data_IF_749785133925
#
_entry.id   IF_749785133925
#
_cell.length_a   1.000
_cell.length_b   1.000
_cell.length_c   1.000
_cell.angle_alpha   90.00
_cell.angle_beta   90.00
_cell.angle_gamma   90.00
#
_symmetry.space_group_name_H-M   'P 1'
#
loop_
_entity.id
_entity.type
_entity.pdbx_description
1 polymer ?
#
# COMPACT_ATOMS: atom_id res chain seq x y z
N UNK A 1 -1.94 8.34 19.41
CA UNK A 1 0.07 9.00 19.22
C UNK A 1 0.38 8.51 17.67
N UNK A 2 1.28 8.86 17.29
CA UNK A 2 1.26 8.76 15.87
C UNK A 2 2.46 7.85 15.81
N UNK A 3 2.41 6.72 15.62
CA UNK A 3 3.84 5.70 15.38
C UNK A 3 4.43 6.27 14.02
N UNK A 4 3.93 6.07 13.13
CA UNK A 4 4.97 6.00 11.76
C UNK A 4 4.35 6.99 10.80
N UNK A 5 5.07 7.55 9.87
CA UNK A 5 4.38 8.69 8.93
C UNK A 5 5.36 7.98 7.56
N UNK A 6 4.55 7.57 6.44
CA UNK A 6 5.60 7.46 5.06
C UNK A 6 4.55 8.46 4.00
N UNK A 7 5.51 8.32 2.77
CA UNK A 7 4.53 9.09 1.74
C UNK A 7 5.63 8.85 0.73
N UNK A 8 4.98 8.79 -0.57
CA UNK A 8 6.01 7.80 -1.56
C UNK A 8 5.08 8.77 -3.16
N UNK A 9 6.26 9.13 -4.12
CA UNK A 9 5.75 9.42 -5.05
C UNK A 9 6.54 9.04 -6.43
N UNK A 10 5.52 8.43 -6.98
CA UNK A 10 6.06 7.63 -8.58
C UNK A 10 5.76 7.54 -9.57
N UNK A 11 6.33 8.28 -10.82
CA UNK A 11 5.82 8.45 -12.12
C UNK A 11 5.36 7.38 -12.48
N UNK A 12 4.17 7.22 -13.24
CA UNK A 12 3.29 6.23 -13.38
C UNK A 12 3.83 5.96 -14.38
N UNK A 13 4.59 6.24 -15.26
CA UNK A 13 5.42 5.51 -16.87
C UNK A 13 6.32 4.86 -16.60
N UNK A 14 7.05 4.64 -15.32
CA UNK A 14 8.03 4.07 -14.59
C UNK A 14 7.25 2.27 -14.54
N UNK A 15 6.35 2.67 -13.89
CA UNK A 15 5.44 1.16 -13.18
C UNK A 15 5.23 0.84 -14.72
N UNK A 16 4.62 1.13 -15.45
CA UNK A 16 4.42 0.68 -17.13
C UNK A 16 5.48 0.00 -18.04
N UNK A 17 6.47 0.61 -18.15
CA UNK A 17 7.83 0.02 -17.87
C UNK A 17 8.42 -1.19 -17.36
N UNK A 18 8.01 -0.92 -16.28
CA UNK A 18 8.37 -2.27 -15.43
C UNK A 18 7.30 -3.78 -15.62
N UNK A 19 6.17 -2.91 -15.58
CA UNK A 19 5.05 -4.34 -16.24
C UNK A 19 4.92 -4.59 -17.70
N UNK A 20 5.51 -3.96 -18.89
CA UNK A 20 5.93 -3.92 -20.00
C UNK A 20 6.91 -5.38 -19.93
N UNK A 21 8.23 -4.73 -19.60
CA UNK A 21 9.29 -5.93 -19.30
C UNK A 21 9.07 -7.09 -18.83
N UNK A 22 8.07 -6.88 -17.26
CA UNK A 22 8.37 -8.29 -16.74
C UNK A 22 6.88 -8.70 -16.26
N UNK A 23 5.94 -8.34 -16.46
CA UNK A 23 4.75 -8.64 -16.97
C UNK A 23 4.02 -9.31 -15.02
N UNK A 24 3.60 -10.41 -15.34
CA UNK A 24 2.89 -11.30 -14.39
C UNK A 24 4.14 -11.54 -13.04
N UNK A 25 5.34 -11.20 -13.69
CA UNK A 25 6.22 -11.94 -12.82
C UNK A 25 6.29 -10.54 -11.53
N UNK A 26 6.48 -9.38 -12.46
CA UNK A 26 6.25 -8.22 -11.14
C UNK A 26 4.35 -8.10 -10.25
N UNK A 27 3.82 -8.22 -11.00
CA UNK A 27 2.29 -7.85 -10.38
C UNK A 27 2.27 -8.95 -9.35
N UNK A 28 3.03 -10.59 -9.39
CA UNK A 28 2.60 -11.79 -8.67
C UNK A 28 3.82 -11.06 -7.13
N UNK A 29 4.85 -10.34 -7.86
CA UNK A 29 5.59 -10.35 -6.43
C UNK A 29 5.28 -9.21 -5.40
N UNK A 30 4.82 -8.41 -6.26
CA UNK A 30 4.18 -7.02 -5.68
C UNK A 30 2.78 -7.21 -4.99
N UNK A 31 2.05 -7.31 -5.83
CA UNK A 31 0.43 -6.95 -5.86
C UNK A 31 -0.39 -8.66 -5.39
N UNK A 32 -1.29 -7.96 -4.08
CA UNK A 32 -2.21 -9.38 -3.78
C UNK A 32 -2.91 -9.83 -5.07
N UNK A 33 -3.49 -10.94 -4.58
CA UNK A 33 -4.87 -11.38 -5.85
C UNK A 33 -5.77 -10.42 -5.77
N UNK A 34 -6.60 -10.01 -4.37
CA UNK A 34 -7.73 -8.86 -4.60
C UNK A 34 -7.44 -7.88 -5.43
N UNK A 35 -5.91 -7.29 -4.95
CA UNK A 35 -5.57 -5.94 -6.03
C UNK A 35 -5.42 -6.55 -7.23
N UNK A 36 -4.98 -7.46 -7.80
CA UNK A 36 -5.09 -7.71 -9.67
C UNK A 36 -6.06 -7.55 -9.46
N UNK A 37 -7.57 -8.60 -9.02
CA UNK A 37 -8.54 -8.65 -9.85
C UNK A 37 -9.28 -7.01 -9.58
N UNK A 38 -9.62 -6.48 -8.89
CA UNK A 38 -9.64 -4.81 -8.84
C UNK A 38 -8.93 -4.35 -10.03
N UNK A 39 -8.05 -4.45 -9.93
CA UNK A 39 -6.89 -3.87 -11.66
C UNK A 39 -7.74 -4.01 -12.33
N UNK A 40 -8.13 -5.25 -12.75
CA UNK A 40 -8.73 -6.03 -13.65
C UNK A 40 -9.91 -5.55 -14.11
N UNK A 41 -11.18 -5.77 -13.17
CA UNK A 41 -11.86 -4.76 -12.90
C UNK A 41 -12.19 -3.19 -13.28
N UNK A 42 -11.84 -2.98 -13.05
CA UNK A 42 -11.78 -1.50 -12.81
C UNK A 42 -11.57 -0.67 -14.58
N UNK A 43 -10.47 -1.56 -14.86
CA UNK A 43 -10.02 -0.80 -16.51
C UNK A 43 -10.69 -0.63 -17.61
N UNK A 44 -10.52 0.81 -17.82
CA UNK A 44 -10.95 1.22 -19.35
C UNK A 44 -10.34 1.06 -20.10
N UNK A 45 -9.09 1.18 -19.69
CA UNK A 45 -8.27 1.08 -20.84
C UNK A 45 -6.59 0.97 -19.87
N UNK A 46 -5.87 0.69 -20.76
CA UNK A 46 -4.18 0.37 -20.38
C UNK A 46 -3.70 1.31 -19.51
N UNK A 47 -4.11 2.89 -19.57
CA UNK A 47 -3.53 3.61 -18.58
C UNK A 47 -4.00 4.00 -17.35
N UNK A 48 -5.17 3.32 -17.19
CA UNK A 48 -6.06 3.22 -16.05
C UNK A 48 -5.59 1.95 -15.06
N UNK A 49 -5.13 0.95 -15.96
CA UNK A 49 -4.81 -0.17 -15.27
C UNK A 49 -3.52 -0.22 -14.76
N UNK A 50 -2.39 0.82 -15.58
CA UNK A 50 -1.13 1.18 -14.86
C UNK A 50 -1.13 2.18 -13.80
N UNK A 51 -1.89 3.39 -13.91
CA UNK A 51 -2.43 4.24 -12.50
C UNK A 51 -2.82 4.02 -11.07
N UNK A 52 -3.88 2.60 -11.76
CA UNK A 52 -4.06 1.73 -10.43
C UNK A 52 -3.07 0.84 -9.82
N UNK A 53 -2.31 0.49 -10.74
CA UNK A 53 -1.33 -0.43 -9.74
C UNK A 53 0.04 0.72 -9.15
N UNK A 54 0.49 1.57 -10.03
CA UNK A 54 1.00 2.71 -9.75
C UNK A 54 0.86 3.42 -7.97
N UNK A 55 -0.62 3.54 -7.77
CA UNK A 55 -1.41 4.16 -6.83
C UNK A 55 -0.56 3.13 -5.63
N UNK A 56 -1.19 1.97 -5.76
CA UNK A 56 -0.85 0.56 -4.41
C UNK A 56 0.40 0.76 -4.81
N UNK A 57 1.25 0.86 -5.71
CA UNK A 57 2.74 0.51 -5.32
C UNK A 57 3.25 1.61 -4.50
N UNK A 58 2.79 3.16 -4.58
CA UNK A 58 2.79 3.97 -3.71
C UNK A 58 2.34 3.80 -2.53
N UNK A 59 1.30 3.61 -2.29
CA UNK A 59 0.53 2.90 -1.09
C UNK A 59 1.96 2.24 0.04
N UNK A 60 1.95 1.06 -0.90
CA UNK A 60 2.81 -0.41 0.13
C UNK A 60 4.86 0.54 0.49
N UNK A 61 5.37 1.15 -0.62
CA UNK A 61 6.02 2.18 -0.50
C UNK A 61 5.93 2.69 0.87
N UNK A 62 4.68 4.03 0.56
CA UNK A 62 4.59 4.51 2.12
C UNK A 62 4.29 3.92 3.38
N UNK A 63 3.75 2.94 3.14
CA UNK A 63 3.45 2.20 4.12
C UNK A 63 4.79 1.45 4.87
N UNK A 64 5.54 0.98 4.38
CA UNK A 64 6.80 0.35 4.38
C UNK A 64 8.00 1.79 5.11
N UNK A 65 7.48 2.67 4.94
CA UNK A 65 8.09 3.93 5.23
C UNK A 65 7.87 4.24 6.80
N UNK A 66 6.38 4.23 6.91
CA UNK A 66 5.63 4.38 8.24
C UNK A 66 6.21 3.64 9.43
N UNK A 67 6.29 2.21 8.95
CA UNK A 67 7.01 1.47 9.41
C UNK A 67 8.62 1.67 9.94
N UNK A 68 8.84 2.35 9.48
CA UNK A 68 9.80 2.49 9.87
C UNK A 68 11.14 1.57 9.16
N UNK A 69 10.90 0.89 8.41
CA UNK A 69 11.91 -0.37 7.84
C UNK A 69 12.34 0.05 6.46
N UNK A 70 11.16 0.42 5.73
CA UNK A 70 11.48 0.10 3.98
C UNK A 70 11.15 -1.36 3.71
N UNK A 71 10.99 -2.02 2.63
CA UNK A 71 11.14 -3.08 2.14
C UNK A 71 12.17 -4.11 2.67
N UNK A 72 12.46 -4.09 3.76
CA UNK A 72 13.40 -5.07 4.20
C UNK A 72 12.88 -5.48 5.87
N UNK A 73 13.76 -6.29 6.11
CA UNK A 73 13.49 -6.87 7.41
C UNK A 73 12.37 -7.84 7.16
N UNK A 74 11.91 -8.39 6.86
CA UNK A 74 10.58 -9.48 6.79
C UNK A 74 9.32 -8.35 6.00
N UNK A 75 9.88 -6.92 5.71
CA UNK A 75 8.49 -6.71 5.55
C UNK A 75 8.51 -6.44 3.97
N UNK A 76 7.44 -6.94 3.58
CA UNK A 76 7.50 -7.27 1.95
C UNK A 76 6.22 -6.66 1.50
N UNK A 77 6.05 -6.18 -0.16
CA UNK A 77 5.19 -5.51 -0.76
C UNK A 77 3.95 -6.17 -0.94
N UNK A 78 3.70 -7.75 -0.96
CA UNK A 78 2.37 -8.17 -1.13
C UNK A 78 1.87 -8.81 0.90
N UNK A 79 2.82 -7.99 1.62
CA UNK A 79 2.04 -8.06 3.11
C UNK A 79 1.51 -7.01 3.04
N UNK A 80 1.22 -5.99 2.36
CA UNK A 80 0.74 -4.56 2.77
C UNK A 80 -0.60 -4.50 1.45
N UNK A 81 -1.31 -4.85 1.69
CA UNK A 81 -2.19 -4.96 0.81
C UNK A 81 -3.44 -3.58 1.24
N UNK A 82 -3.82 -3.11 -0.35
CA UNK A 82 -4.63 -1.85 -0.34
C UNK A 82 -6.11 -2.35 -0.20
N UNK A 83 -6.80 -2.01 0.64
CA UNK A 83 -8.56 -2.41 0.85
C UNK A 83 -9.18 -1.69 1.26
N UNK A 84 -10.56 -1.54 0.86
CA UNK A 84 -11.55 -0.51 1.30
C UNK A 84 -12.30 -0.74 1.96
N UNK A 85 -12.41 0.47 2.89
CA UNK A 85 -13.62 -0.26 4.53
C UNK A 85 -15.38 0.13 3.49
N UNK A 86 -15.96 -0.49 4.59
CA UNK A 86 -17.41 -0.43 4.21
C UNK A 86 -17.90 1.01 3.84
N UNK A 87 -18.07 1.36 2.69
CA UNK A 87 -18.31 3.24 2.43
C UNK A 87 -17.19 3.47 1.61
N UNK A 88 -16.12 2.67 1.19
CA UNK A 88 -15.13 2.72 0.15
C UNK A 88 -13.53 3.58 0.84
N UNK A 89 -13.48 4.20 1.77
CA UNK A 89 -12.43 4.74 2.49
C UNK A 89 -11.69 3.36 2.07
N UNK A 90 -10.31 3.65 1.66
CA UNK A 90 -9.02 3.26 1.45
C UNK A 90 -8.21 3.15 2.96
N UNK A 91 -7.76 1.71 2.97
CA UNK A 91 -6.68 1.07 3.98
C UNK A 91 -5.70 0.12 3.79
N UNK A 92 -5.10 -0.04 4.66
CA UNK A 92 -3.75 -0.99 4.54
C UNK A 92 -4.26 -2.55 5.15
N UNK A 93 -4.43 -3.87 4.79
CA UNK A 93 -4.57 -4.85 5.59
C UNK A 93 -2.81 -5.39 5.55
N UNK A 94 -2.56 -5.42 6.66
CA UNK A 94 -0.88 -5.78 6.71
C UNK A 94 -1.06 -7.74 7.46
N UNK A 95 0.04 -8.61 7.01
CA UNK A 95 0.06 -9.80 7.05
C UNK A 95 1.68 -10.42 7.22
N UNK A 96 2.05 -11.10 7.90
CA UNK A 96 3.11 -11.51 8.06
C UNK A 96 3.93 -10.80 8.38
N UNK A 97 5.63 -10.70 7.82
CA UNK A 97 6.22 -9.70 8.34
C UNK A 97 5.89 -8.14 8.53
N UNK A 98 5.51 -7.47 7.75
CA UNK A 98 4.76 -6.43 7.97
C UNK A 98 3.90 -5.94 9.03
N UNK A 99 2.81 -7.37 9.41
CA UNK A 99 2.00 -7.22 10.82
C UNK A 99 3.20 -7.62 11.69
N UNK A 100 3.43 -7.88 12.00
CA UNK A 100 4.48 -8.14 12.85
C UNK A 100 5.59 -6.84 13.98
N UNK A 101 6.03 -6.57 12.63
CA UNK A 101 6.33 -5.37 12.44
C UNK A 101 5.55 -4.45 13.38
N UNK A 102 4.46 -4.25 12.31
CA UNK A 102 3.17 -3.47 13.22
C UNK A 102 2.80 -3.95 14.68
N UNK A 103 2.32 -4.87 14.84
CA UNK A 103 2.98 -5.24 16.21
C UNK A 103 3.75 -4.60 17.48
N UNK A 104 5.13 -5.18 16.71
CA UNK A 104 6.07 -4.33 17.52
C UNK A 104 6.10 -3.00 18.15
N UNK A 105 5.37 -2.21 16.79
CA UNK A 105 5.75 -0.42 17.26
C UNK A 105 4.29 -0.14 17.92
N UNK A 106 3.45 -0.94 18.11
CA UNK A 106 1.87 -0.70 18.55
C UNK A 106 2.03 -0.76 20.38
N UNK A 107 2.00 0.04 21.59
CA UNK A 107 2.29 -0.08 22.80
C UNK A 107 1.61 -0.71 23.35
N UNK A 108 1.77 -1.62 23.80
CA UNK A 108 0.57 -2.37 24.84
C UNK A 108 -0.20 -2.25 25.22
N UNK A 109 -1.99 -2.29 25.20
CA UNK A 109 -2.96 -1.93 25.76
C UNK A 109 -4.01 -0.54 24.57
N UNK A 110 -3.07 -0.67 23.50
CA UNK A 110 -3.32 0.25 22.70
C UNK A 110 -3.35 -0.65 21.09
N UNK A 111 -4.26 0.12 20.35
CA UNK A 111 -4.59 -0.90 18.75
C UNK A 111 -3.74 -0.03 17.81
N UNK A 112 -3.39 -0.43 16.86
CA UNK A 112 -3.30 0.10 15.69
C UNK A 112 -4.16 0.83 14.72
N UNK A 113 -3.89 1.95 14.43
CA UNK A 113 -4.60 2.42 12.97
C UNK A 113 -3.88 2.64 11.65
N UNK A 114 -4.62 2.43 10.54
CA UNK A 114 -3.77 2.80 9.69
C UNK A 114 -4.53 3.77 8.27
N UNK A 115 -4.33 4.66 8.03
CA UNK A 115 -5.00 6.50 7.94
C UNK A 115 -4.14 6.32 6.32
N UNK A 116 -4.64 5.72 4.99
CA UNK A 116 -4.39 5.99 4.02
C UNK A 116 -4.76 7.25 2.90
N UNK A 117 -4.21 8.15 2.03
CA UNK A 117 -4.84 8.59 1.07
C UNK A 117 -3.90 9.04 -0.07
N UNK A 118 -4.52 8.36 -1.06
CA UNK A 118 -3.91 8.06 -2.22
C UNK A 118 -4.71 9.13 -4.13
N UNK A 119 -3.41 9.69 -4.52
CA UNK A 119 -3.91 10.80 -6.02
C UNK A 119 -3.14 10.06 -6.83
N UNK A 120 -3.58 10.47 -8.19
CA UNK A 120 -2.78 10.55 -8.91
C UNK A 120 -2.93 12.32 -9.68
N UNK A 121 -2.05 12.65 -10.24
CA UNK A 121 -2.17 13.37 -11.66
C UNK A 121 -0.81 13.00 -12.35
N UNK A 122 -1.56 12.71 -13.67
CA UNK A 122 -0.52 11.92 -14.69
C UNK A 122 0.26 13.01 -14.90
N UNK A 123 1.34 12.58 -15.17
CA UNK A 123 1.96 11.35 -15.41
C UNK A 123 2.60 10.48 -13.91
N UNK A 124 1.88 11.37 -12.62
CA UNK A 124 2.52 10.82 -11.08
C UNK A 124 1.73 10.56 -10.19
N UNK A 125 1.36 9.66 -9.51
CA UNK A 125 0.55 9.27 -8.43
C UNK A 125 1.60 9.42 -7.17
N UNK A 126 1.09 9.37 -5.78
CA UNK A 126 1.47 9.39 -4.47
C UNK A 126 0.16 8.94 -3.44
N UNK A 127 1.30 8.64 -2.70
CA UNK A 127 0.29 8.16 -1.08
C UNK A 127 0.84 8.63 0.15
N UNK A 128 0.21 8.37 1.00
CA UNK A 128 0.74 9.00 2.05
C UNK A 128 -0.14 8.14 3.17
N UNK A 129 0.42 7.86 3.98
CA UNK A 129 0.15 6.87 5.46
C UNK A 129 0.63 7.19 6.86
N UNK A 130 -0.45 7.25 7.41
CA UNK A 130 -0.32 7.39 8.72
C UNK A 130 -0.50 6.31 9.77
N UNK A 131 0.65 5.56 10.47
CA UNK A 131 -0.17 4.82 11.87
C UNK A 131 0.02 5.28 12.83
N UNK A 132 -1.23 5.07 13.95
CA UNK A 132 -1.31 5.67 14.91
C UNK A 132 -1.71 4.44 15.50
N UNK A 133 -1.33 4.63 17.03
CA UNK A 133 -1.81 4.14 18.52
C UNK A 133 -2.91 4.86 19.04
N UNK A 134 -4.28 4.00 18.81
CA UNK A 134 -5.17 4.43 19.46
C UNK A 134 -5.55 3.50 21.01
N UNK A 135 -6.97 3.92 21.50
CA UNK A 135 -7.43 3.14 22.41
C UNK A 135 -8.18 2.07 21.93
N UNK A 136 -8.10 0.77 22.82
CA UNK A 136 -9.27 -0.24 22.16
C UNK A 136 -10.56 -0.05 22.12
N UNK A 137 -10.80 -0.62 21.18
CA UNK A 137 -12.93 -0.09 21.23
C UNK A 137 -13.29 -1.23 22.24
N UNK A 138 -14.12 -1.04 22.46
CA UNK A 138 -14.92 -1.32 23.71
C UNK A 138 -16.34 -2.22 22.99
#
# INVERSE_FOLDING_TARGET
>A
MILGIGSDLIDIRRVAKVMERHGDRFLDRIFTDAERAKAGRRAKNEQMVVATYAKRFAAKEACSKALGTGIRRGVWWRDMGVVNLPGGRPTMQLTGGAQERLKALTPEGLEARIDLSITDDWPMAQAFVIISAVPVSE
#
